data_IF_226350718072
#
_entry.id   IF_226350718072
#
_cell.length_a   1.000
_cell.length_b   1.000
_cell.length_c   1.000
_cell.angle_alpha   90.00
_cell.angle_beta   90.00
_cell.angle_gamma   90.00
#
_symmetry.space_group_name_H-M   'P 1'
#
loop_
_entity.id
_entity.type
_entity.pdbx_description
1 polymer ?
#
# COMPACT_ATOMS: atom_id res chain seq x y z
N UNK A 1 -2.17 -23.27 -2.21
CA UNK A 1 -1.58 -22.38 -0.99
C UNK A 1 -0.93 -20.89 -1.12
N UNK A 2 -1.51 -19.92 -0.21
CA UNK A 2 -0.76 -18.98 -0.71
C UNK A 2 0.25 -18.21 0.65
N UNK A 3 1.22 -17.89 -0.48
CA UNK A 3 2.46 -17.77 0.60
C UNK A 3 2.11 -16.01 1.19
N UNK A 4 2.36 -15.85 2.63
CA UNK A 4 2.08 -14.10 3.02
C UNK A 4 3.06 -13.34 2.30
N UNK A 5 2.86 -12.36 3.13
CA UNK A 5 3.44 -10.75 1.81
C UNK A 5 3.18 -9.60 3.10
N UNK A 6 4.75 -9.34 3.57
CA UNK A 6 4.40 -8.33 4.09
C UNK A 6 4.38 -6.54 3.03
N UNK A 7 4.00 -6.08 3.78
CA UNK A 7 3.42 -4.52 3.28
C UNK A 7 4.20 -3.33 4.33
N UNK A 8 4.84 -2.95 3.41
CA UNK A 8 5.61 -1.48 4.32
C UNK A 8 5.17 -0.35 4.03
N UNK A 9 5.46 0.22 4.71
CA UNK A 9 4.75 2.01 4.45
C UNK A 9 6.04 2.10 4.16
N UNK A 10 6.11 2.87 2.80
CA UNK A 10 7.67 3.66 2.64
C UNK A 10 7.88 4.72 2.84
N UNK A 11 6.66 5.45 2.40
CA UNK A 11 6.39 7.21 2.44
C UNK A 11 4.43 7.58 2.43
N UNK A 12 4.47 8.27 2.58
CA UNK A 12 3.30 9.45 2.79
C UNK A 12 3.23 10.65 2.20
N UNK A 13 2.84 11.03 1.05
CA UNK A 13 2.98 11.95 0.44
C UNK A 13 1.79 13.00 0.31
N UNK A 14 1.80 13.99 0.10
CA UNK A 14 0.98 15.62 0.15
C UNK A 14 1.22 16.55 -1.12
N UNK A 15 0.15 16.37 -1.49
CA UNK A 15 0.49 17.09 -3.03
C UNK A 15 -0.47 18.88 -2.72
N UNK A 16 0.47 19.51 -2.09
CA UNK A 16 0.30 20.42 -1.87
C UNK A 16 -0.32 21.24 -2.71
N UNK A 17 0.08 21.43 -4.30
CA UNK A 17 -0.55 22.14 -5.25
C UNK A 17 -1.80 21.73 -5.48
N UNK A 18 -1.80 20.98 -5.40
CA UNK A 18 -3.40 20.07 -6.16
C UNK A 18 -4.43 20.66 -5.02
N UNK A 19 -4.04 20.37 -3.16
CA UNK A 19 -4.46 20.65 -2.60
C UNK A 19 -5.00 22.38 -2.26
N UNK A 20 -4.21 23.31 -2.56
CA UNK A 20 -4.23 24.75 -2.79
C UNK A 20 -5.64 25.10 -3.75
N UNK A 21 -5.15 23.96 -5.02
CA UNK A 21 -6.55 24.23 -6.54
C UNK A 21 -7.63 23.69 -5.91
N UNK A 22 -7.37 22.93 -5.59
CA UNK A 22 -9.40 21.85 -5.02
C UNK A 22 -9.59 21.59 -3.76
N UNK A 23 -8.88 21.45 -2.64
CA UNK A 23 -9.34 21.10 -1.42
C UNK A 23 -10.03 22.71 -0.55
N UNK A 24 -10.79 22.54 0.02
CA UNK A 24 -11.65 23.36 1.02
C UNK A 24 -11.05 23.80 2.64
N UNK A 25 -9.59 23.24 2.50
CA UNK A 25 -9.06 23.41 3.74
C UNK A 25 -7.64 22.37 3.44
N UNK A 26 -6.54 23.23 4.87
CA UNK A 26 -5.36 22.53 4.70
C UNK A 26 -5.50 20.84 5.21
N UNK A 27 -4.69 19.76 4.77
CA UNK A 27 -4.93 18.52 4.78
C UNK A 27 -3.28 18.20 5.78
N UNK A 28 -3.69 17.31 6.60
CA UNK A 28 -2.03 17.04 6.61
C UNK A 28 -1.95 15.48 5.92
N UNK A 29 -0.58 15.18 5.50
CA UNK A 29 -0.48 13.70 5.30
C UNK A 29 -1.31 12.26 6.19
N UNK A 30 -1.77 11.38 5.97
CA UNK A 30 -2.41 10.29 6.26
C UNK A 30 -1.87 9.96 7.69
N UNK A 31 -3.01 9.75 8.67
CA UNK A 31 -2.91 9.88 9.70
C UNK A 31 -3.02 8.03 10.30
N UNK A 32 -3.49 7.56 9.34
CA UNK A 32 -3.83 5.78 9.50
C UNK A 32 -2.79 5.32 9.36
N UNK A 33 -1.55 6.00 8.87
CA UNK A 33 -0.62 4.74 8.43
C UNK A 33 0.98 5.68 8.69
N UNK A 34 2.06 5.12 9.04
CA UNK A 34 3.02 5.67 9.09
C UNK A 34 4.06 5.14 8.70
N UNK A 35 5.57 5.77 8.42
CA UNK A 35 6.69 5.55 7.36
C UNK A 35 7.10 4.13 8.11
N UNK A 36 7.74 3.09 7.72
CA UNK A 36 8.52 1.99 8.23
C UNK A 36 7.24 1.68 8.92
N UNK A 37 5.90 1.33 9.13
CA UNK A 37 4.96 0.35 9.35
C UNK A 37 5.21 -0.89 8.55
N UNK A 38 4.67 -2.08 9.40
CA UNK A 38 4.53 -3.46 8.39
C UNK A 38 3.80 -3.81 9.16
N UNK A 39 2.88 -4.52 8.19
CA UNK A 39 1.54 -5.74 8.17
C UNK A 39 1.84 -7.09 7.07
N UNK A 40 1.22 -8.08 7.92
CA UNK A 40 1.41 -9.15 7.46
C UNK A 40 0.35 -9.68 6.75
N UNK A 41 -0.37 -10.10 5.42
CA UNK A 41 -0.90 -10.50 4.71
C UNK A 41 -1.26 -12.16 4.98
N UNK A 42 -1.68 -12.61 5.86
CA UNK A 42 -1.98 -13.85 5.87
C UNK A 42 -3.04 -14.80 4.98
N UNK A 43 -2.76 -15.87 3.92
CA UNK A 43 -3.53 -16.30 3.33
C UNK A 43 -4.72 -15.12 2.49
N UNK A 44 -3.98 -13.93 1.94
CA UNK A 44 -4.12 -12.44 1.31
C UNK A 44 -5.33 -12.16 1.52
N UNK A 45 -5.36 -12.19 2.89
CA UNK A 45 -6.44 -11.33 4.08
C UNK A 45 -6.13 -10.38 4.36
N UNK A 46 -6.79 -9.46 4.47
CA UNK A 46 -5.99 -7.54 4.83
C UNK A 46 -5.83 -8.11 6.57
N UNK A 47 -4.37 -7.93 6.33
CA UNK A 47 -4.12 -8.02 8.12
C UNK A 47 -4.50 -7.14 8.88
N UNK A 48 -4.72 -7.37 10.60
CA UNK A 48 -5.09 -6.61 11.50
C UNK A 48 -4.65 -5.42 11.39
N UNK A 49 -5.63 -4.08 11.32
CA UNK A 49 -5.02 -2.66 11.65
C UNK A 49 -5.02 -1.89 10.42
N UNK A 50 -4.87 -2.93 9.44
CA UNK A 50 -4.71 -1.42 8.22
C UNK A 50 -5.47 -1.20 7.50
N UNK A 51 -5.53 -0.03 6.78
CA UNK A 51 -6.59 0.82 6.33
C UNK A 51 -7.52 0.03 5.18
N UNK A 52 -8.65 -0.16 5.50
CA UNK A 52 -9.30 -0.92 4.85
C UNK A 52 -9.42 -0.42 2.79
N UNK A 53 -9.22 1.45 3.08
CA UNK A 53 -9.74 2.03 2.14
C UNK A 53 -8.25 1.45 1.19
N UNK A 54 -7.42 1.56 1.94
CA UNK A 54 -5.84 0.84 1.24
C UNK A 54 -6.16 -0.31 0.85
N UNK A 55 -6.55 -1.15 1.41
CA UNK A 55 -6.63 -2.46 1.16
C UNK A 55 -7.02 -2.95 -0.42
N UNK A 56 -8.45 -2.03 -0.47
CA UNK A 56 -9.13 -2.34 -1.36
C UNK A 56 -8.18 -1.81 -2.82
N UNK A 57 -7.06 -1.12 -3.20
CA UNK A 57 -6.82 -0.55 -4.08
C UNK A 57 -5.47 -1.65 -3.94
N UNK A 58 -4.64 -2.41 -3.04
CA UNK A 58 -3.53 -3.29 -2.76
C UNK A 58 -4.00 -4.56 -3.16
N UNK A 59 -5.17 -5.04 -2.58
CA UNK A 59 -5.26 -6.48 -2.75
C UNK A 59 -5.04 -7.44 -3.94
N UNK A 60 -5.25 -6.95 -4.70
CA UNK A 60 -4.91 -7.75 -5.89
C UNK A 60 -3.65 -7.87 -6.46
N UNK A 61 -2.71 -6.93 -5.83
CA UNK A 61 -1.19 -7.05 -6.04
C UNK A 61 -0.72 -7.81 -4.89
N UNK A 62 -1.09 -7.80 -3.74
CA UNK A 62 -0.83 -8.97 -2.68
C UNK A 62 -1.53 -10.45 -3.32
N UNK A 63 -2.72 -10.89 -3.60
CA UNK A 63 -3.11 -12.08 -4.24
C UNK A 63 -2.11 -12.60 -5.34
N UNK A 64 -1.80 -11.78 -6.32
CA UNK A 64 -0.72 -11.94 -7.03
C UNK A 64 0.45 -12.50 -6.78
N UNK A 65 1.10 -11.93 -5.22
CA UNK A 65 2.19 -12.38 -5.08
C UNK A 65 2.07 -13.50 -4.17
N UNK A 66 0.85 -13.70 -3.38
CA UNK A 66 0.78 -14.70 -2.55
C UNK A 66 0.44 -15.76 -3.13
N UNK A 67 0.03 -16.19 -4.03
CA UNK A 67 0.06 -17.10 -5.43
C UNK A 67 1.46 -17.35 -5.92
N UNK A 68 1.95 -16.78 -5.68
CA UNK A 68 3.67 -17.02 -6.25
C UNK A 68 3.84 -16.24 -7.91
N UNK A 69 2.94 -14.96 -7.81
CA UNK A 69 3.07 -14.59 -9.38
C UNK A 69 4.11 -13.20 -9.10
N UNK A 70 4.90 -13.02 -10.11
CA UNK A 70 5.52 -11.71 -10.20
C UNK A 70 4.96 -10.39 -11.34
N UNK A 71 5.74 -9.58 -11.26
CA UNK A 71 5.48 -8.29 -11.95
C UNK A 71 6.06 -8.31 -13.35
N UNK A 72 5.91 -7.89 -14.07
CA UNK A 72 6.86 -7.50 -15.48
C UNK A 72 7.46 -6.46 -15.26
N UNK A 73 9.20 -6.66 -15.14
CA UNK A 73 10.28 -5.10 -15.21
C UNK A 73 10.25 -5.22 -13.64
N UNK A 74 9.87 -5.66 -12.69
CA UNK A 74 10.01 -5.90 -11.38
C UNK A 74 10.95 -7.31 -10.68
N UNK A 75 11.28 -6.70 -9.71
CA UNK A 75 11.95 -7.78 -9.02
C UNK A 75 11.27 -9.19 -8.24
N UNK A 76 11.51 -10.36 -8.52
CA UNK A 76 10.66 -10.87 -8.47
C UNK A 76 10.45 -10.94 -6.42
N UNK A 77 8.91 -11.45 -6.44
CA UNK A 77 8.61 -11.52 -4.95
C UNK A 77 8.13 -9.92 -4.40
N UNK A 78 8.26 -8.76 -4.99
CA UNK A 78 8.25 -7.63 -4.75
C UNK A 78 7.43 -6.72 -5.78
N UNK A 79 6.89 -5.75 -5.14
CA UNK A 79 6.16 -5.12 -5.89
C UNK A 79 5.56 -3.65 -4.82
N UNK A 80 5.76 -2.69 -5.72
CA UNK A 80 6.12 -1.03 -4.94
C UNK A 80 4.37 -0.45 -5.52
N UNK A 81 3.29 -0.13 -4.57
CA UNK A 81 1.95 0.58 -5.38
C UNK A 81 1.53 1.72 -4.51
N UNK A 82 0.28 2.28 -4.80
CA UNK A 82 -0.34 3.37 -3.59
C UNK A 82 -1.60 3.09 -3.34
N UNK A 83 -2.27 3.44 -2.23
CA UNK A 83 -3.60 3.75 -2.50
C UNK A 83 -3.55 4.88 -3.40
N UNK A 84 -5.28 5.40 -3.46
CA UNK A 84 -5.93 6.11 -4.66
C UNK A 84 -6.16 7.66 -4.57
N UNK A 85 -5.99 7.67 -2.88
CA UNK A 85 -5.97 9.24 -2.18
C UNK A 85 -5.09 9.99 -3.07
N UNK A 86 -5.71 10.76 -4.03
CA UNK A 86 -4.50 11.58 -4.75
C UNK A 86 -4.36 12.73 -4.36
N UNK A 87 -4.51 13.05 -3.24
CA UNK A 87 -3.88 14.33 -2.43
C UNK A 87 -3.40 13.66 -1.11
N UNK A 88 -3.09 12.53 -0.87
CA UNK A 88 -2.22 12.46 0.22
C UNK A 88 -2.42 10.63 -0.30
N UNK A 89 -1.30 10.41 -1.41
CA UNK A 89 -1.16 8.91 -1.27
C UNK A 89 -0.02 8.54 -0.73
N UNK A 90 -0.41 7.03 -0.18
CA UNK A 90 0.49 6.09 0.61
C UNK A 90 1.17 5.20 -0.39
N UNK A 91 2.66 5.15 -0.05
CA UNK A 91 3.38 4.42 -0.90
C UNK A 91 3.62 3.12 0.26
N UNK A 92 3.68 1.39 -0.66
CA UNK A 92 3.49 0.47 0.13
C UNK A 92 4.68 -0.37 -0.97
N UNK A 93 5.30 -0.60 -0.29
CA UNK A 93 6.25 -1.92 -0.71
C UNK A 93 5.49 -3.37 -0.25
N UNK A 94 5.21 -4.08 -1.19
CA UNK A 94 4.52 -5.43 -1.16
C UNK A 94 5.97 -6.54 -1.36
N UNK A 95 6.27 -7.68 -0.70
CA UNK A 95 7.32 -8.31 -0.10
C UNK A 95 6.50 -10.02 -0.03
N UNK A 96 6.82 -11.04 -0.81
CA UNK A 96 6.91 -12.57 -0.80
C UNK A 96 7.79 -12.61 0.41
N UNK A 97 7.02 -13.63 1.48
CA UNK A 97 7.97 -13.74 2.57
C UNK A 97 7.92 -15.32 2.97
N UNK A 98 7.23 -15.73 2.43
CA UNK A 98 6.49 -17.37 2.80
C UNK A 98 5.77 -17.89 1.95
#
# INVERSE_FOLDING_TARGET
MNASVRITVLRRLLQTDLLEEYAESIWEPCERLAEGDEFVSENANMPPGFCSWAWADIQKYVLTLARGGDFVGVRPGTFVTCCTDGFRPVLFRLERIG
#
